data_IF_205374382047
#
_entry.id   IF_205374382047
#
_cell.length_a   1.000
_cell.length_b   1.000
_cell.length_c   1.000
_cell.angle_alpha   90.00
_cell.angle_beta   90.00
_cell.angle_gamma   90.00
#
_symmetry.space_group_name_H-M   'P 1'
#
loop_
_entity.id
_entity.type
_entity.pdbx_description
1 polymer ?
#
# COMPACT_ATOMS: atom_id res chain seq x y z
N UNK A 1 32.60 20.11 11.98
CA UNK A 1 31.45 19.66 11.74
C UNK A 1 30.88 17.91 11.96
N UNK A 2 29.79 17.47 12.54
CA UNK A 2 29.99 16.28 13.02
C UNK A 2 29.25 15.76 11.97
N UNK A 3 29.81 14.75 11.73
CA UNK A 3 29.61 13.53 10.21
C UNK A 3 27.95 13.09 10.08
N UNK A 4 27.81 12.52 9.08
CA UNK A 4 26.56 11.52 8.80
C UNK A 4 26.27 10.77 9.79
N UNK A 5 26.97 9.94 9.65
CA UNK A 5 26.88 8.89 11.06
C UNK A 5 27.07 9.22 12.74
N UNK A 6 27.65 10.38 13.02
CA UNK A 6 27.96 11.12 14.33
C UNK A 6 26.18 11.50 14.34
N UNK A 7 25.89 11.98 13.92
CA UNK A 7 24.53 12.54 13.78
C UNK A 7 23.39 11.54 13.62
N UNK A 8 23.45 10.56 13.09
CA UNK A 8 22.56 8.92 13.30
C UNK A 8 22.68 8.65 14.56
N UNK A 9 23.83 8.33 14.96
CA UNK A 9 23.89 7.72 16.31
C UNK A 9 23.54 8.30 17.28
N UNK A 10 23.74 9.72 17.04
CA UNK A 10 23.61 10.52 18.39
C UNK A 10 21.48 10.83 18.34
N UNK A 11 21.00 10.38 17.34
CA UNK A 11 19.84 10.19 16.78
C UNK A 11 19.40 8.85 17.25
N UNK A 12 20.39 7.46 17.56
CA UNK A 12 19.63 6.30 17.61
C UNK A 12 19.92 5.99 18.96
N UNK A 13 19.04 6.40 19.40
CA UNK A 13 18.30 6.08 20.95
C UNK A 13 16.88 5.71 20.85
N UNK A 14 17.09 4.36 22.08
CA UNK A 14 15.75 3.90 22.67
C UNK A 14 14.77 4.31 21.89
N UNK A 15 14.33 5.72 21.86
CA UNK A 15 12.97 6.63 21.25
C UNK A 15 13.23 6.23 19.63
N UNK A 16 14.19 6.49 18.73
CA UNK A 16 14.11 6.21 17.59
C UNK A 16 13.69 4.50 17.34
N UNK A 17 14.24 3.92 17.82
CA UNK A 17 14.25 2.02 18.02
C UNK A 17 12.57 1.86 18.09
N UNK A 18 11.74 2.90 19.13
CA UNK A 18 10.88 2.80 19.50
C UNK A 18 9.98 3.47 18.37
N UNK A 19 9.75 4.38 18.00
CA UNK A 19 9.66 4.89 16.51
C UNK A 19 9.32 4.20 15.42
N UNK A 20 10.34 3.69 15.38
CA UNK A 20 10.83 2.91 14.13
C UNK A 20 10.23 1.58 14.30
N UNK A 21 9.53 0.80 15.43
CA UNK A 21 9.18 -0.90 15.81
C UNK A 21 7.26 0.49 15.76
N UNK A 22 7.21 1.29 16.15
CA UNK A 22 5.50 2.18 15.73
C UNK A 22 4.93 1.90 14.39
N UNK A 23 6.09 2.70 13.46
CA UNK A 23 6.32 2.91 11.99
C UNK A 23 5.77 0.97 11.34
N UNK A 24 6.80 0.19 11.93
CA UNK A 24 6.55 -1.19 11.18
C UNK A 24 5.54 -1.54 11.49
N UNK A 25 4.84 -1.34 12.75
CA UNK A 25 3.73 -2.28 12.93
C UNK A 25 2.29 -1.33 12.09
N UNK A 26 2.21 -0.25 12.13
CA UNK A 26 1.40 0.86 11.40
C UNK A 26 1.44 0.23 9.71
N UNK A 27 2.58 -0.01 9.09
CA UNK A 27 2.67 -0.06 8.18
C UNK A 27 2.06 -1.86 7.73
N UNK A 28 2.40 -2.68 8.78
CA UNK A 28 2.19 -4.03 8.83
C UNK A 28 0.45 -4.28 8.60
N UNK A 29 -0.18 -3.23 9.83
CA UNK A 29 -1.17 -2.81 9.92
C UNK A 29 -2.10 -2.56 8.32
N UNK A 30 -1.44 -1.23 7.35
CA UNK A 30 -1.83 -0.91 6.56
C UNK A 30 -2.02 -2.34 5.54
N UNK A 31 -0.36 -3.08 5.43
CA UNK A 31 -0.90 -4.38 4.43
C UNK A 31 -1.75 -5.25 4.62
N UNK A 32 -2.15 -5.75 6.07
CA UNK A 32 -3.03 -6.29 6.52
C UNK A 32 -4.68 -6.35 5.98
N UNK A 33 -5.02 -4.64 6.14
CA UNK A 33 -6.10 -4.21 5.53
C UNK A 33 -6.30 -3.74 3.80
N UNK A 34 -5.31 -4.30 3.29
CA UNK A 34 -4.90 -4.52 2.07
C UNK A 34 -5.82 -5.71 1.19
N UNK A 35 -6.91 -5.15 0.87
CA UNK A 35 -7.98 -5.87 0.20
C UNK A 35 -9.38 -5.88 1.02
N UNK A 36 -9.79 -5.01 1.38
CA UNK A 36 -10.78 -4.16 2.09
C UNK A 36 -12.08 -3.70 0.62
N UNK A 37 -13.33 -3.53 1.12
CA UNK A 37 -14.68 -3.44 0.27
C UNK A 37 -13.63 -2.17 -0.63
N UNK A 38 -13.72 -2.64 -1.86
CA UNK A 38 -13.24 -1.42 -2.82
C UNK A 38 -12.05 -1.24 -3.40
N UNK A 39 -10.74 -2.57 -2.86
CA UNK A 39 -9.40 -2.99 -3.08
C UNK A 39 -9.71 -3.75 -4.09
N UNK A 40 -8.76 -4.46 -5.10
CA UNK A 40 -8.82 -4.99 -5.97
C UNK A 40 -7.08 -5.50 -5.77
N UNK A 41 -6.98 -7.47 -5.40
CA UNK A 41 -6.23 -7.75 -5.08
C UNK A 41 -4.92 -7.91 -6.72
N UNK A 42 -4.39 -6.73 -6.77
CA UNK A 42 -3.63 -6.04 -8.09
C UNK A 42 -2.21 -6.43 -7.91
N UNK A 43 -1.32 -6.64 -8.62
CA UNK A 43 0.35 -6.51 -7.87
C UNK A 43 0.75 -6.00 -9.91
N UNK A 44 -0.17 -5.98 -10.60
CA UNK A 44 0.41 -5.80 -11.53
C UNK A 44 -0.50 -4.77 -12.51
N UNK A 45 0.02 -4.25 -13.36
CA UNK A 45 -1.53 -3.60 -14.22
C UNK A 45 -2.50 -4.14 -14.82
N UNK A 46 -1.82 -5.57 -15.66
CA UNK A 46 -2.26 -6.59 -16.02
C UNK A 46 -3.60 -7.15 -15.02
N UNK A 47 -3.45 -7.44 -13.54
CA UNK A 47 -4.51 -7.95 -12.89
C UNK A 47 -5.47 -6.99 -12.76
N UNK A 48 -5.24 -5.75 -12.98
CA UNK A 48 -6.15 -4.37 -12.82
C UNK A 48 -6.86 -4.59 -13.94
N UNK A 49 -6.57 -4.45 -15.16
CA UNK A 49 -7.37 -5.02 -16.16
C UNK A 49 -8.10 -5.90 -16.31
N UNK A 50 -7.77 -7.13 -16.02
CA UNK A 50 -8.49 -8.51 -15.61
C UNK A 50 -9.43 -8.29 -14.87
N UNK A 51 -8.94 -7.70 -13.61
CA UNK A 51 -10.39 -7.37 -12.61
C UNK A 51 -11.32 -6.34 -13.61
N UNK A 52 -11.09 -5.51 -13.78
CA UNK A 52 -12.02 -4.56 -14.51
C UNK A 52 -12.87 -4.63 -15.59
N UNK A 53 -11.88 -5.27 -16.03
CA UNK A 53 -12.45 -5.58 -17.83
C UNK A 53 -13.84 -6.18 -17.68
N UNK A 54 -13.98 -7.25 -16.67
CA UNK A 54 -15.05 -7.98 -17.10
C UNK A 54 -16.24 -7.11 -16.37
N UNK A 55 -16.68 -6.43 -15.43
CA UNK A 55 -17.45 -5.10 -15.32
C UNK A 55 -17.60 -4.36 -16.54
N UNK A 56 -16.57 -4.26 -17.23
CA UNK A 56 -16.64 -2.71 -17.89
C UNK A 56 -17.14 -3.59 -19.17
N UNK A 57 -17.09 -4.75 -19.35
CA UNK A 57 -17.27 -5.77 -20.71
C UNK A 57 -19.22 -5.70 -20.47
N UNK A 58 -19.61 -5.99 -19.14
CA UNK A 58 -20.62 -6.38 -18.85
C UNK A 58 -21.44 -5.13 -18.32
N UNK A 59 -21.00 -3.71 -17.97
CA UNK A 59 -21.51 -2.71 -18.57
C UNK A 59 -21.63 -2.24 -19.72
N UNK A 60 -20.97 -2.17 -20.86
CA UNK A 60 -21.19 -2.16 -22.38
C UNK A 60 -21.99 -3.02 -22.67
N UNK A 61 -22.21 -4.38 -22.77
CA UNK A 61 -23.34 -4.97 -23.04
C UNK A 61 -24.72 -4.43 -22.39
N UNK A 62 -24.72 -3.46 -21.12
CA UNK A 62 -26.13 -3.41 -20.57
C UNK A 62 -26.30 -2.30 -21.38
N UNK A 63 -25.07 -1.06 -21.32
CA UNK A 63 -25.72 0.26 -22.41
C UNK A 63 -26.60 0.10 -23.62
N UNK A 64 -25.77 -1.28 -24.38
CA UNK A 64 -25.96 -1.69 -26.00
C UNK A 64 -27.71 -2.20 -25.96
N UNK A 65 -27.69 -2.44 -24.67
CA UNK A 65 -29.53 -3.09 -24.65
C UNK A 65 -30.36 -1.63 -23.90
N UNK A 66 -30.13 -0.66 -23.92
CA UNK A 66 -30.87 0.63 -23.58
C UNK A 66 -31.11 1.43 -24.70
#
# INVERSE_FOLDING_TARGET
MPSLDDIVAAAAGDERDALRRAMAEDIEALRSDRGGRGFLPAERPADLARALGRDRRAQASRRARS
#
